data_IF_576502576913
#
_entry.id   IF_576502576913
#
_cell.length_a   1.000
_cell.length_b   1.000
_cell.length_c   1.000
_cell.angle_alpha   90.00
_cell.angle_beta   90.00
_cell.angle_gamma   90.00
#
_symmetry.space_group_name_H-M   'P 1'
#
loop_
_entity.id
_entity.type
_entity.pdbx_description
1 polymer ?
#
# COMPACT_ATOMS: atom_id res chain seq x y z
N UNK A 1 33.93 -14.50 14.56
CA UNK A 1 33.13 -14.45 13.50
C UNK A 1 31.51 -14.52 14.35
N UNK A 2 31.23 -13.22 14.22
CA UNK A 2 29.95 -12.67 14.97
C UNK A 2 28.66 -13.15 13.44
N UNK A 3 27.80 -14.15 13.59
CA UNK A 3 27.15 -14.31 12.63
C UNK A 3 25.90 -13.06 13.08
N UNK A 4 25.87 -12.02 12.45
CA UNK A 4 24.62 -10.99 12.06
C UNK A 4 23.39 -11.70 12.11
N UNK A 5 22.64 -12.07 12.75
CA UNK A 5 21.33 -12.26 12.68
C UNK A 5 21.07 -11.13 12.31
N UNK A 6 20.91 -10.52 11.02
CA UNK A 6 19.58 -9.49 11.07
C UNK A 6 18.20 -10.09 11.48
N UNK A 7 17.83 -9.24 12.71
CA UNK A 7 16.86 -9.56 12.79
C UNK A 7 15.44 -9.55 11.86
N UNK A 8 14.70 -10.06 10.99
CA UNK A 8 13.69 -9.90 10.89
C UNK A 8 12.84 -9.14 11.10
N UNK A 9 12.40 -7.40 11.19
CA UNK A 9 11.85 -7.26 11.63
C UNK A 9 10.44 -7.38 11.37
N UNK A 10 10.06 -8.57 11.63
CA UNK A 10 8.48 -8.75 11.08
C UNK A 10 7.33 -7.34 11.29
N UNK A 11 6.83 -7.02 10.75
CA UNK A 11 5.66 -6.12 10.29
C UNK A 11 4.92 -5.90 11.61
N UNK A 12 3.93 -5.33 12.05
CA UNK A 12 3.55 -4.66 13.06
C UNK A 12 1.80 -5.50 12.17
N UNK A 13 1.36 -5.93 12.46
CA UNK A 13 -0.46 -6.60 11.42
C UNK A 13 -1.22 -5.28 12.11
N UNK A 14 -1.81 -4.99 11.12
CA UNK A 14 -3.01 -3.88 11.40
C UNK A 14 -4.52 -5.34 10.74
N UNK A 15 -5.31 -5.62 11.50
CA UNK A 15 -6.64 -6.00 11.01
C UNK A 15 -7.67 -4.86 10.61
N UNK A 16 -8.16 -5.16 9.44
CA UNK A 16 -9.47 -4.47 9.37
C UNK A 16 -10.14 -5.09 9.18
N UNK A 17 -11.49 -4.32 9.18
CA UNK A 17 -12.79 -4.98 8.98
C UNK A 17 -13.66 -3.81 8.14
N UNK A 18 -14.17 -4.10 7.55
CA UNK A 18 -14.60 -2.44 7.02
C UNK A 18 -16.19 -3.55 5.89
N UNK A 19 -17.24 -2.75 6.28
CA UNK A 19 -18.54 -2.34 6.17
C UNK A 19 -18.83 -1.44 5.07
N UNK A 20 -19.35 -1.98 4.03
CA UNK A 20 -19.69 -1.17 2.90
C UNK A 20 -20.70 -1.14 1.79
N UNK A 21 -21.43 -0.34 1.77
CA UNK A 21 -22.52 -0.40 0.59
C UNK A 21 -22.48 0.59 -0.53
N UNK A 22 -23.20 0.66 -1.86
CA UNK A 22 -23.57 1.15 -2.91
C UNK A 22 -25.08 1.27 -3.31
N UNK A 23 -25.38 2.09 -3.75
CA UNK A 23 -26.36 2.29 -4.59
C UNK A 23 -27.07 1.32 -5.81
N UNK A 24 -25.74 1.40 -6.18
CA UNK A 24 -25.27 0.46 -7.43
C UNK A 24 -25.11 -1.16 -6.92
N UNK A 25 -26.05 -2.19 -7.26
CA UNK A 25 -25.32 -3.20 -6.64
C UNK A 25 -24.53 -3.90 -7.57
N UNK A 26 -23.79 -3.36 -9.00
CA UNK A 26 -23.32 -3.84 -9.93
C UNK A 26 -21.83 -3.19 -9.19
N UNK A 27 -21.97 -2.10 -8.60
CA UNK A 27 -20.45 -1.61 -8.28
C UNK A 27 -20.00 -2.42 -7.06
N UNK A 28 -20.52 -3.07 -6.11
CA UNK A 28 -20.30 -3.94 -5.27
C UNK A 28 -19.82 -4.76 -5.75
N UNK A 29 -20.61 -6.00 -6.61
CA UNK A 29 -19.87 -6.94 -7.46
C UNK A 29 -18.19 -6.39 -8.36
N UNK A 30 -18.22 -5.15 -9.21
CA UNK A 30 -17.08 -4.87 -9.41
C UNK A 30 -15.99 -4.80 -8.25
N UNK A 31 -16.35 -4.21 -6.94
CA UNK A 31 -15.98 -4.01 -5.85
C UNK A 31 -15.06 -5.29 -5.29
N UNK A 32 -16.28 -6.24 -4.99
CA UNK A 32 -16.02 -7.70 -4.56
C UNK A 32 -15.01 -8.57 -5.14
N UNK A 33 -15.12 -8.60 -7.15
CA UNK A 33 -13.75 -9.33 -7.38
C UNK A 33 -12.65 -8.74 -7.81
N UNK A 34 -12.80 -6.91 -7.42
CA UNK A 34 -11.34 -6.20 -7.34
C UNK A 34 -10.44 -6.83 -6.01
N UNK A 35 -11.31 -6.76 -5.13
CA UNK A 35 -10.98 -7.15 -3.58
C UNK A 35 -10.52 -8.83 -3.45
N UNK A 36 -11.18 -9.80 -4.48
CA UNK A 36 -10.54 -10.94 -4.51
C UNK A 36 -9.13 -11.10 -5.36
N UNK A 37 -9.17 -10.30 -6.56
CA UNK A 37 -7.70 -10.44 -7.24
C UNK A 37 -7.10 -9.96 -6.59
N UNK A 38 -5.87 -9.51 -7.38
CA UNK A 38 -4.64 -9.64 -7.10
C UNK A 38 -4.40 -7.91 -7.30
N UNK A 39 -3.47 -7.56 -5.97
CA UNK A 39 -2.92 -5.95 -6.02
C UNK A 39 -4.47 -5.49 -5.90
N UNK A 40 -5.33 -5.12 -5.00
CA UNK A 40 -6.38 -4.68 -5.28
C UNK A 40 -6.23 -2.86 -4.70
N UNK A 41 -5.31 -2.66 -3.82
CA UNK A 41 -5.21 -1.11 -3.91
C UNK A 41 -4.12 -0.59 -5.09
N UNK A 42 -3.58 -1.03 -5.89
CA UNK A 42 -2.75 -0.96 -7.03
C UNK A 42 -3.60 -1.25 -8.25
N UNK A 43 -4.95 -1.09 -7.77
CA UNK A 43 -6.01 -1.21 -9.02
C UNK A 43 -6.99 0.00 -8.96
N UNK A 44 -7.31 0.49 -6.98
CA UNK A 44 -7.73 1.52 -6.86
C UNK A 44 -6.75 3.13 -7.41
N UNK A 45 -5.67 2.62 -7.03
CA UNK A 45 -5.09 3.86 -7.18
C UNK A 45 -3.49 3.65 -7.48
N UNK A 46 -3.73 3.54 -8.85
CA UNK A 46 -2.25 2.78 -9.56
C UNK A 46 -0.95 3.47 -9.27
N UNK A 47 -0.07 2.39 -8.95
CA UNK A 47 1.17 2.85 -8.97
C UNK A 47 2.28 2.90 -9.36
N UNK A 48 3.12 4.27 -9.76
CA UNK A 48 3.81 4.28 -11.02
C UNK A 48 4.83 3.51 -11.46
N UNK A 49 5.12 3.14 -12.23
CA UNK A 49 6.10 2.87 -13.46
C UNK A 49 7.72 3.17 -12.78
N UNK A 50 7.91 2.64 -11.79
CA UNK A 50 9.42 3.57 -11.22
C UNK A 50 10.78 2.80 -11.98
N UNK A 51 10.56 2.00 -12.82
CA UNK A 51 11.66 1.61 -13.67
C UNK A 51 11.59 2.47 -15.16
N UNK A 52 10.58 3.20 -15.56
CA UNK A 52 10.47 3.70 -16.61
C UNK A 52 10.60 5.37 -16.04
N UNK A 53 10.28 5.88 -14.60
CA UNK A 53 10.65 7.12 -14.52
C UNK A 53 12.60 7.59 -13.98
N UNK A 54 12.91 8.49 -14.57
CA UNK A 54 14.25 8.88 -14.44
C UNK A 54 14.14 9.05 -12.48
N UNK A 55 15.38 8.75 -11.95
CA UNK A 55 15.77 8.71 -10.56
C UNK A 55 16.22 10.20 -10.45
N UNK A 56 15.58 11.06 -9.79
CA UNK A 56 16.47 12.61 -9.37
C UNK A 56 17.80 12.11 -9.13
N UNK A 57 18.52 13.57 -9.25
CA UNK A 57 20.77 13.70 -8.92
C UNK A 57 20.52 13.23 -7.37
N UNK A 58 19.51 14.11 -6.80
CA UNK A 58 19.56 13.68 -4.88
C UNK A 58 19.57 12.07 -4.54
N UNK A 59 18.59 11.74 -5.11
CA UNK A 59 18.27 10.03 -5.33
C UNK A 59 19.40 9.30 -5.53
N UNK A 60 19.99 9.34 -6.53
CA UNK A 60 21.37 8.96 -7.45
C UNK A 60 22.23 9.16 -6.40
N UNK A 61 22.31 10.13 -5.81
CA UNK A 61 23.23 10.58 -5.14
C UNK A 61 23.65 10.12 -4.23
N UNK A 62 22.42 10.19 -3.29
CA UNK A 62 21.88 9.21 -1.72
C UNK A 62 22.14 7.53 -1.90
N UNK A 63 22.07 7.31 -3.36
CA UNK A 63 22.46 5.81 -3.41
C UNK A 63 23.65 5.28 -4.01
N UNK A 64 24.39 6.06 -4.47
CA UNK A 64 25.70 6.15 -5.36
C UNK A 64 25.55 5.16 -6.71
N UNK A 65 24.22 5.60 -7.15
CA UNK A 65 23.91 4.77 -8.62
C UNK A 65 24.58 5.80 -9.73
N UNK A 66 25.39 4.79 -10.55
CA UNK A 66 25.62 4.88 -11.55
C UNK A 66 25.63 4.79 -12.77
N UNK A 67 25.72 5.80 -13.48
CA UNK A 67 25.12 5.71 -15.50
C UNK A 67 25.76 4.75 -15.97
N UNK A 68 25.28 4.18 -17.01
CA UNK A 68 25.63 2.80 -17.55
C UNK A 68 25.04 3.18 -18.66
N UNK A 69 25.85 3.06 -20.09
CA UNK A 69 25.53 2.91 -21.58
C UNK A 69 25.21 1.45 -21.43
N UNK A 70 24.27 1.04 -22.10
CA UNK A 70 24.50 -0.25 -22.66
C UNK A 70 22.96 -0.60 -23.46
N UNK A 71 23.25 -1.49 -24.33
CA UNK A 71 22.00 -2.03 -24.80
C UNK A 71 20.46 -2.56 -24.27
N UNK A 72 19.25 -2.00 -24.40
CA UNK A 72 18.35 -2.79 -23.88
C UNK A 72 18.29 -4.41 -24.22
N UNK A 73 18.18 -5.07 -22.68
CA UNK A 73 18.23 -6.16 -22.08
C UNK A 73 19.45 -6.62 -21.89
N UNK A 74 20.79 -6.09 -22.15
CA UNK A 74 22.16 -6.46 -22.16
C UNK A 74 22.35 -6.60 -20.29
N UNK A 75 21.56 -5.68 -19.42
CA UNK A 75 21.72 -5.42 -17.76
C UNK A 75 20.31 -6.35 -17.81
N UNK A 76 21.11 -6.61 -16.68
CA UNK A 76 19.63 -7.45 -15.18
C UNK A 76 18.82 -6.41 -14.93
N UNK A 77 17.44 -6.81 -15.51
CA UNK A 77 16.23 -5.71 -14.73
C UNK A 77 16.06 -5.14 -13.41
N UNK A 78 16.30 -6.34 -12.84
CA UNK A 78 16.60 -6.11 -10.94
C UNK A 78 17.85 -5.01 -10.72
N UNK A 79 18.75 -4.80 -11.22
CA UNK A 79 20.05 -3.64 -11.12
C UNK A 79 19.68 -2.64 -11.74
N UNK A 80 18.76 -2.27 -12.87
CA UNK A 80 18.96 -1.02 -14.21
C UNK A 80 17.27 -0.28 -13.69
N UNK A 81 17.75 0.97 -14.41
CA UNK A 81 16.37 2.00 -13.93
C UNK A 81 16.60 2.55 -15.80
N UNK A 82 15.58 2.19 -16.25
CA UNK A 82 15.41 2.82 -17.98
C UNK A 82 15.47 4.59 -17.60
N UNK A 83 16.09 5.37 -18.11
CA UNK A 83 15.51 6.42 -18.53
C UNK A 83 14.14 6.82 -19.56
N UNK A 84 13.40 7.30 -18.79
CA UNK A 84 12.19 7.89 -19.19
C UNK A 84 12.03 8.49 -20.39
N UNK A 85 12.73 9.01 -20.94
CA UNK A 85 13.47 10.21 -21.74
C UNK A 85 13.71 9.96 -23.19
N UNK A 86 13.97 8.23 -23.70
CA UNK A 86 14.41 7.88 -25.03
C UNK A 86 15.70 7.51 -25.08
N UNK A 87 16.57 7.40 -24.07
CA UNK A 87 17.77 6.47 -24.56
C UNK A 87 17.17 5.90 -24.28
N UNK A 88 17.54 4.45 -25.47
CA UNK A 88 17.28 2.88 -25.15
C UNK A 88 18.35 2.66 -24.73
N UNK A 89 19.68 3.35 -24.17
CA UNK A 89 20.89 3.05 -24.24
C UNK A 89 21.51 3.55 -23.04
N UNK A 90 20.55 4.72 -22.11
CA UNK A 90 21.28 4.94 -20.90
C UNK A 90 20.54 4.09 -19.56
N UNK A 91 20.85 3.86 -19.10
CA UNK A 91 20.34 3.23 -17.45
C UNK A 91 21.16 3.39 -16.29
N UNK A 92 20.64 3.74 -15.14
CA UNK A 92 21.20 3.35 -13.44
C UNK A 92 21.31 2.25 -13.26
N UNK A 93 22.70 2.00 -12.91
CA UNK A 93 23.16 0.78 -12.03
C UNK A 93 23.09 1.72 -10.59
N UNK A 94 22.30 0.75 -9.57
CA UNK A 94 22.28 0.94 -8.38
C UNK A 94 23.65 -0.48 -7.84
N UNK A 95 23.83 -0.04 -6.59
CA UNK A 95 24.89 -1.16 -6.55
C UNK A 95 24.07 -2.20 -5.69
N UNK A 96 24.98 -3.19 -6.14
CA UNK A 96 24.30 -4.57 -5.58
C UNK A 96 24.43 -5.04 -4.37
N UNK A 97 24.99 -4.03 -3.38
CA UNK A 97 24.83 -4.05 -1.61
C UNK A 97 24.58 -2.19 -1.34
N UNK A 98 23.20 -2.71 -0.58
CA UNK A 98 22.65 -1.75 0.26
C UNK A 98 21.06 -1.17 -0.67
N UNK A 99 21.10 -0.11 0.10
CA UNK A 99 19.31 0.45 -0.56
C UNK A 99 19.24 0.69 -1.60
N UNK A 100 18.06 0.30 -2.89
CA UNK A 100 17.79 0.67 -4.08
C UNK A 100 16.80 1.89 -4.02
N UNK A 101 16.67 1.75 -4.96
CA UNK A 101 15.34 2.86 -5.21
C UNK A 101 14.26 2.29 -4.30
N UNK A 102 14.16 3.74 -3.21
CA UNK A 102 13.19 3.55 -2.47
C UNK A 102 11.80 4.19 -2.56
N UNK A 103 11.69 4.96 -3.87
CA UNK A 103 10.73 5.69 -3.94
C UNK A 103 9.47 5.11 -3.83
N UNK A 104 9.32 4.01 -4.07
CA UNK A 104 8.09 3.35 -3.94
C UNK A 104 7.53 3.64 -2.50
N UNK A 105 8.47 3.60 -1.70
CA UNK A 105 7.99 3.17 -0.04
C UNK A 105 6.96 4.48 0.37
N UNK A 106 7.76 5.67 -0.02
CA UNK A 106 7.12 6.90 0.48
C UNK A 106 6.22 6.98 -0.29
N UNK A 107 5.96 6.61 -1.60
CA UNK A 107 4.68 6.81 -2.49
C UNK A 107 3.40 6.06 -1.60
N UNK A 108 3.58 4.81 -1.79
CA UNK A 108 2.21 3.93 -0.63
C UNK A 108 2.05 4.19 0.72
N UNK A 109 2.85 4.79 1.47
CA UNK A 109 2.53 5.38 2.56
C UNK A 109 1.49 6.46 2.39
N UNK A 110 2.23 7.52 1.08
CA UNK A 110 1.17 8.89 1.01
C UNK A 110 -0.13 8.40 0.03
N UNK A 111 -0.22 7.61 -0.65
CA UNK A 111 -1.26 7.02 -1.54
C UNK A 111 -1.81 6.04 -1.07
N UNK A 112 -1.29 5.05 -0.45
CA UNK A 112 -2.52 4.59 0.16
C UNK A 112 -2.64 3.98 1.73
N UNK A 113 -1.56 5.25 1.84
CA UNK A 113 -1.64 4.39 3.93
C UNK A 113 -0.71 3.61 4.25
N UNK A 114 -0.35 2.76 3.87
CA UNK A 114 0.36 1.68 4.41
C UNK A 114 1.31 1.54 2.97
N UNK A 115 2.09 0.12 3.81
CA UNK A 115 3.79 -0.14 2.64
C UNK A 115 3.49 -1.17 1.57
N UNK A 116 2.44 -2.00 1.71
CA UNK A 116 2.12 -3.27 0.90
C UNK A 116 0.87 -3.08 0.15
N UNK A 117 0.63 -3.97 -0.58
CA UNK A 117 -1.15 -3.84 -1.02
C UNK A 117 -1.12 -5.54 -0.72
N UNK A 118 -2.56 -5.78 -0.87
CA UNK A 118 -3.27 -7.01 -0.30
C UNK A 118 -2.47 -8.07 -0.82
N UNK A 119 -2.04 -9.24 0.40
CA UNK A 119 -2.36 -10.21 -0.51
C UNK A 119 -3.83 -10.76 -0.60
N UNK A 120 -4.05 -11.34 -1.63
CA UNK A 120 -5.81 -12.05 -2.04
C UNK A 120 -5.46 -13.30 -1.08
N UNK A 121 -5.06 -13.85 -0.75
CA UNK A 121 -4.93 -14.96 0.02
C UNK A 121 -5.40 -14.84 1.54
N UNK A 122 -4.95 -13.57 1.50
CA UNK A 122 -5.67 -13.24 3.06
C UNK A 122 -6.85 -12.26 3.23
N UNK A 123 -7.33 -12.19 2.31
CA UNK A 123 -8.46 -10.76 2.00
C UNK A 123 -9.40 -12.06 2.00
N UNK A 124 -10.79 -11.73 3.09
CA UNK A 124 -12.09 -12.32 3.51
C UNK A 124 -13.25 -11.08 2.49
N UNK A 125 -13.85 -11.35 1.45
CA UNK A 125 -15.10 -10.80 1.37
C UNK A 125 -16.24 -11.85 1.27
N UNK A 126 -17.09 -11.21 2.58
CA UNK A 126 -18.35 -11.84 2.38
C UNK A 126 -19.48 -11.04 2.31
N UNK A 127 -20.14 -11.37 1.67
CA UNK A 127 -22.39 -10.51 1.68
C UNK A 127 -22.71 -11.05 2.37
N UNK A 128 -23.18 -10.09 3.63
CA UNK A 128 -23.95 -10.38 4.66
C UNK A 128 -25.62 -10.08 4.50
N UNK A 129 -26.05 -9.06 3.60
CA UNK A 129 -27.33 -9.11 3.26
C UNK A 129 -27.23 -8.47 1.55
N UNK A 130 -28.32 -9.06 0.93
CA UNK A 130 -28.25 -8.20 -0.43
C UNK A 130 -27.68 -6.53 -0.69
N UNK A 131 -26.75 -6.31 -1.03
CA UNK A 131 -26.18 -4.70 -0.97
C UNK A 131 -24.98 -4.15 -0.03
N UNK A 132 -24.65 -5.04 0.57
CA UNK A 132 -23.78 -4.73 1.37
C UNK A 132 -22.81 -5.72 1.77
N UNK A 133 -21.47 -5.87 1.56
CA UNK A 133 -20.11 -6.35 1.69
C UNK A 133 -19.36 -6.41 3.17
N UNK A 134 -19.04 -7.14 3.64
CA UNK A 134 -18.15 -7.00 4.50
C UNK A 134 -16.78 -7.54 4.20
N UNK A 135 -15.17 -6.65 4.19
CA UNK A 135 -13.92 -7.14 3.61
C UNK A 135 -13.29 -7.06 4.88
N UNK A 136 -12.42 -8.18 5.41
CA UNK A 136 -11.73 -7.88 6.29
C UNK A 136 -10.03 -8.51 5.35
N UNK A 137 -9.01 -7.89 5.93
CA UNK A 137 -7.59 -8.17 5.45
C UNK A 137 -6.52 -7.61 6.64
N UNK A 138 -5.87 -7.49 6.07
CA UNK A 138 -4.58 -7.19 7.25
C UNK A 138 -3.57 -6.30 6.40
N UNK A 139 -3.31 -5.08 6.51
CA UNK A 139 -2.31 -4.32 6.63
C UNK A 139 -0.92 -3.89 7.29
N UNK A 140 0.56 -3.76 6.50
CA UNK A 140 1.72 -3.30 7.49
C UNK A 140 1.41 -2.30 8.50
N UNK A 141 1.99 -1.96 9.24
CA UNK A 141 2.08 -1.24 10.66
C UNK A 141 0.92 0.00 10.54
N UNK A 142 0.01 -0.01 9.61
CA UNK A 142 -1.20 1.22 9.31
C UNK A 142 -1.96 1.10 8.96
N UNK A 143 -3.83 1.06 8.82
CA UNK A 143 -5.17 1.16 8.39
C UNK A 143 -4.70 2.19 6.93
N UNK A 144 -4.94 1.33 6.00
CA UNK A 144 -5.03 2.09 4.58
C UNK A 144 -6.00 3.43 4.36
N UNK A 145 -5.64 4.57 5.07
CA UNK A 145 -6.65 5.55 5.10
C UNK A 145 -6.43 6.51 3.88
N UNK A 146 -6.08 6.61 2.75
CA UNK A 146 -6.24 6.93 1.52
C UNK A 146 -6.77 5.80 0.39
N UNK A 147 -7.02 4.63 0.79
CA UNK A 147 -7.80 3.80 0.24
C UNK A 147 -9.37 4.06 0.60
N UNK A 148 -9.48 4.22 1.98
CA UNK A 148 -10.74 4.54 2.28
C UNK A 148 -11.16 5.66 1.50
N UNK A 149 -10.44 6.93 1.47
CA UNK A 149 -10.94 8.09 0.31
C UNK A 149 -11.23 7.73 -0.53
N UNK A 150 -10.45 6.93 -1.34
CA UNK A 150 -10.57 6.35 -2.74
C UNK A 150 -12.20 5.91 -2.80
N UNK A 151 -12.37 4.85 -2.00
CA UNK A 151 -13.55 4.23 -2.07
C UNK A 151 -14.38 5.19 -1.83
N UNK A 152 -14.70 6.34 -1.11
CA UNK A 152 -15.83 6.96 -0.55
C UNK A 152 -15.59 8.17 -1.87
N UNK A 153 -14.95 8.41 -2.26
CA UNK A 153 -14.77 9.68 -3.57
C UNK A 153 -15.09 8.76 -4.65
N UNK A 154 -15.25 7.47 -4.99
CA UNK A 154 -16.29 6.44 -6.36
C UNK A 154 -17.16 6.73 -5.54
N UNK A 155 -18.21 7.10 -4.45
CA UNK A 155 -19.29 6.81 -4.29
C UNK A 155 -19.62 5.82 -3.10
N UNK A 156 -18.60 5.12 -3.00
CA UNK A 156 -18.97 3.78 -2.20
C UNK A 156 -19.11 4.51 -0.51
N UNK A 157 -20.44 4.12 -0.24
CA UNK A 157 -21.23 4.58 1.38
C UNK A 157 -20.05 3.35 2.72
N UNK A 158 -19.05 3.66 3.08
CA UNK A 158 -18.38 3.27 4.25
C UNK A 158 -19.26 3.29 5.33
N UNK A 159 -20.10 2.24 6.15
CA UNK A 159 -21.26 2.57 7.34
C UNK A 159 -19.96 1.99 8.51
N UNK A 160 -18.88 0.95 8.48
CA UNK A 160 -18.05 0.94 9.55
C UNK A 160 -16.69 0.61 8.85
N UNK A 161 -15.48 1.21 9.10
CA UNK A 161 -13.98 0.45 8.95
C UNK A 161 -13.52 0.35 10.32
N UNK A 162 -12.96 -0.54 10.88
CA UNK A 162 -12.40 -0.53 12.58
C UNK A 162 -11.24 -1.54 12.32
N UNK A 163 -10.16 -0.77 12.67
CA UNK A 163 -8.83 -1.42 12.74
C UNK A 163 -8.25 -2.23 13.97
N UNK A 164 -7.39 -3.14 14.27
CA UNK A 164 -7.01 -3.57 15.50
C UNK A 164 -5.55 -4.00 15.37
N UNK A 165 -4.60 -3.39 15.79
CA UNK A 165 -2.96 -3.71 15.67
C UNK A 165 -2.79 -5.01 16.59
N UNK A 166 -2.04 -5.78 16.25
CA UNK A 166 -1.24 -6.98 16.99
C UNK A 166 -0.98 -6.22 18.63
N UNK A 167 -0.93 -5.09 18.81
CA UNK A 167 -0.96 -4.63 20.28
C UNK A 167 -2.65 -4.32 20.90
N UNK A 168 -3.61 -4.97 21.40
CA UNK A 168 -4.87 -5.30 21.62
C UNK A 168 -5.42 -4.27 22.17
N UNK A 169 -4.19 -2.96 22.82
CA UNK A 169 -4.97 -1.57 23.58
C UNK A 169 -4.64 -0.66 22.57
N UNK A 170 -4.42 -0.69 21.00
CA UNK A 170 -4.07 -0.33 19.71
C UNK A 170 -4.89 -0.57 18.46
N UNK A 171 -6.52 0.04 18.84
CA UNK A 171 -7.25 -0.36 17.59
C UNK A 171 -8.62 1.19 17.25
N UNK A 172 -8.69 1.29 16.41
CA UNK A 172 -9.59 2.68 15.95
C UNK A 172 -10.58 2.09 15.02
N UNK A 173 -11.28 3.26 14.48
CA UNK A 173 -11.56 3.39 13.34
C UNK A 173 -11.06 4.52 12.40
N UNK A 174 -11.74 4.30 10.85
CA UNK A 174 -11.53 5.21 9.92
C UNK A 174 -12.72 5.99 9.75
N UNK A 175 -13.18 7.50 9.89
CA UNK A 175 -14.11 8.04 9.61
C UNK A 175 -13.75 9.25 8.81
N UNK A 176 -14.92 9.94 8.37
CA UNK A 176 -15.06 10.97 7.65
C UNK A 176 -15.55 11.86 8.11
N UNK A 177 -14.84 13.00 8.62
CA UNK A 177 -15.23 13.90 9.57
C UNK A 177 -15.27 15.87 8.62
N UNK A 178 -16.54 16.59 8.69
CA UNK A 178 -16.36 18.12 8.17
C UNK A 178 -15.57 18.07 6.73
N UNK A 179 -15.74 16.54 5.96
CA UNK A 179 -14.73 17.08 4.89
C UNK A 179 -13.24 16.06 4.87
N UNK A 180 -12.70 16.48 6.08
CA UNK A 180 -11.32 15.88 6.71
C UNK A 180 -11.37 14.67 7.05
N UNK A 181 -9.99 13.72 7.60
CA UNK A 181 -9.91 12.45 7.33
C UNK A 181 -9.27 12.19 9.09
N UNK A 182 -10.14 11.40 9.99
CA UNK A 182 -10.01 11.48 11.63
C UNK A 182 -9.42 10.13 11.64
N UNK A 183 -8.91 9.44 12.35
CA UNK A 183 -8.33 8.26 12.85
C UNK A 183 -8.68 8.62 14.46
N UNK A 184 -9.39 7.71 15.04
CA UNK A 184 -9.76 7.54 16.48
C UNK A 184 -9.41 6.50 16.88
N UNK A 185 -8.34 6.59 17.50
CA UNK A 185 -7.14 5.68 18.50
C UNK A 185 -8.20 5.77 19.72
N UNK A 186 -8.79 4.42 20.32
CA UNK A 186 -9.37 4.00 21.54
C UNK A 186 -7.86 3.37 22.20
N UNK A 187 -7.64 3.21 23.81
CA UNK A 187 -7.12 2.57 24.65
C UNK A 187 -7.91 2.21 25.42
N UNK A 188 -7.86 0.92 26.25
CA UNK A 188 -7.84 0.62 27.05
C UNK A 188 -8.34 1.04 27.88
N UNK A 189 -7.24 1.77 28.63
CA UNK A 189 -7.02 2.55 29.70
C UNK A 189 -7.56 3.62 29.99
N UNK A 190 -8.42 3.64 29.13
CA UNK A 190 -9.76 5.35 29.33
C UNK A 190 -10.57 4.52 29.60
N UNK A 191 -10.97 3.46 30.12
CA UNK A 191 -11.83 2.92 30.35
C UNK A 191 -11.98 2.54 32.23
N UNK A 192 -11.73 3.51 32.86
CA UNK A 192 -12.02 3.78 34.41
C UNK A 192 -13.38 3.47 34.67
N UNK A 193 -13.28 2.21 35.74
CA UNK A 193 -15.14 2.45 35.99
C UNK A 193 -15.81 3.64 36.83
#
# INVERSE_FOLDING_TARGET
VGQNTGALIMPNWISNEVDITHSDASKLDELKELFKGERPFNKLIPEPDWPNIPASKTLKDKYNAKEVVAKKGELPEKEVYKLANDSEHVFWKWPSSGKQDDRWYDWRLKHWGCKWDLNNEEVEVDEFTKGELCISFTTPWAPPDEIYRKLVSMGYEISRWEWQDEDPDNYGDLALIDWEWAKHTKRQSEVEP
#
